data_IF_116244654539
#
_entry.id   IF_116244654539
#
_cell.length_a   1.000
_cell.length_b   1.000
_cell.length_c   1.000
_cell.angle_alpha   90.00
_cell.angle_beta   90.00
_cell.angle_gamma   90.00
#
_symmetry.space_group_name_H-M   'P 1'
#
loop_
_entity.id
_entity.type
_entity.pdbx_description
1 polymer ?
#
# COMPACT_ATOMS: atom_id res chain seq x y z
N UNK A 1 -21.91 -58.17 25.41
CA UNK A 1 -20.49 -57.91 25.22
C UNK A 1 -19.68 -57.96 23.92
N UNK A 2 -20.39 -59.16 23.05
CA UNK A 2 -19.99 -59.66 21.77
C UNK A 2 -19.99 -59.31 20.59
N UNK A 3 -20.85 -58.24 20.51
CA UNK A 3 -21.26 -57.56 19.43
C UNK A 3 -20.13 -57.01 18.79
N UNK A 4 -18.95 -55.84 19.42
CA UNK A 4 -18.21 -55.42 19.10
C UNK A 4 -16.99 -56.61 18.89
N UNK A 5 -17.16 -57.61 19.18
CA UNK A 5 -15.68 -58.41 18.56
C UNK A 5 -16.45 -59.46 17.31
N UNK A 6 -17.81 -59.20 16.96
CA UNK A 6 -18.39 -59.72 15.79
C UNK A 6 -17.97 -58.91 14.64
N UNK A 7 -18.24 -57.48 15.11
CA UNK A 7 -18.07 -56.59 14.08
C UNK A 7 -16.49 -56.46 13.47
N UNK A 8 -15.90 -56.85 14.70
CA UNK A 8 -13.99 -56.71 14.43
C UNK A 8 -13.79 -57.58 13.91
N UNK A 9 -14.06 -59.31 14.01
CA UNK A 9 -13.88 -60.26 13.39
C UNK A 9 -14.23 -60.23 11.93
N UNK A 10 -15.21 -59.57 11.41
CA UNK A 10 -16.46 -59.07 10.34
C UNK A 10 -15.33 -58.24 9.05
N UNK A 11 -15.34 -56.99 9.96
CA UNK A 11 -14.07 -56.08 9.08
C UNK A 11 -12.88 -56.48 8.74
N UNK A 12 -12.15 -57.02 9.49
CA UNK A 12 -10.18 -57.53 8.97
C UNK A 12 -10.64 -59.10 8.36
N UNK A 13 -11.59 -59.99 8.44
CA UNK A 13 -11.85 -61.06 7.28
C UNK A 13 -12.28 -60.95 5.92
N UNK A 14 -13.13 -59.98 5.76
CA UNK A 14 -13.63 -59.83 4.70
C UNK A 14 -13.34 -58.47 3.71
N UNK A 15 -12.37 -58.84 2.68
CA UNK A 15 -12.30 -57.62 2.09
C UNK A 15 -12.97 -56.15 1.61
N UNK A 16 -14.35 -56.82 1.29
CA UNK A 16 -14.88 -55.75 0.83
C UNK A 16 -15.74 -54.93 1.36
N UNK A 17 -15.57 -55.12 3.29
CA UNK A 17 -15.84 -54.11 3.84
C UNK A 17 -14.33 -53.45 4.36
N UNK A 18 -13.80 -53.29 4.24
CA UNK A 18 -12.34 -53.27 4.28
C UNK A 18 -12.35 -52.07 3.45
N UNK A 19 -12.26 -52.45 2.31
CA UNK A 19 -12.33 -51.03 1.13
C UNK A 19 -13.29 -50.33 1.44
N UNK A 20 -14.53 -50.84 1.62
CA UNK A 20 -15.49 -49.49 1.81
C UNK A 20 -15.17 -48.45 3.24
N UNK A 21 -14.64 -49.06 3.77
CA UNK A 21 -13.81 -48.59 5.01
C UNK A 21 -13.12 -47.65 4.48
N UNK A 22 -12.38 -47.65 4.05
CA UNK A 22 -10.66 -47.00 3.39
C UNK A 22 -11.42 -45.93 2.26
N UNK A 23 -12.39 -46.50 1.17
CA UNK A 23 -12.82 -45.64 0.78
C UNK A 23 -13.49 -44.34 1.43
N UNK A 24 -14.37 -44.65 2.25
CA UNK A 24 -15.07 -43.46 3.37
C UNK A 24 -13.85 -42.45 3.60
N UNK A 25 -12.81 -43.21 3.87
CA UNK A 25 -11.90 -42.55 5.08
C UNK A 25 -11.30 -41.49 3.57
N UNK A 26 -11.00 -42.14 2.80
CA UNK A 26 -10.23 -41.59 1.62
C UNK A 26 -11.18 -40.00 1.57
N UNK A 27 -12.46 -40.44 1.05
CA UNK A 27 -13.47 -39.61 0.90
C UNK A 27 -12.99 -38.26 1.90
N UNK A 28 -13.75 -38.63 2.85
CA UNK A 28 -13.07 -37.60 4.41
C UNK A 28 -12.15 -36.92 4.56
N UNK A 29 -11.02 -37.68 4.24
CA UNK A 29 -9.67 -36.99 4.22
C UNK A 29 -9.55 -36.11 3.28
N UNK A 30 -9.85 -36.33 2.01
CA UNK A 30 -10.36 -35.03 0.74
C UNK A 30 -10.57 -34.28 1.00
N UNK A 31 -11.88 -34.19 1.92
CA UNK A 31 -13.03 -33.73 2.18
C UNK A 31 -12.24 -32.44 3.45
N UNK A 32 -11.69 -33.00 4.35
CA UNK A 32 -10.90 -32.36 5.54
C UNK A 32 -9.89 -31.52 4.92
N UNK A 33 -8.70 -31.90 3.99
CA UNK A 33 -7.66 -31.33 3.18
C UNK A 33 -8.52 -30.35 2.54
N UNK A 34 -9.57 -30.04 1.57
CA UNK A 34 -9.71 -29.19 0.88
C UNK A 34 -10.18 -27.85 1.77
N UNK A 35 -11.15 -28.36 2.79
CA UNK A 35 -11.95 -27.08 3.55
C UNK A 35 -10.70 -26.50 4.56
N UNK A 36 -9.60 -27.31 4.72
CA UNK A 36 -8.06 -26.71 5.47
C UNK A 36 -7.57 -26.02 4.71
N UNK A 37 -7.01 -26.19 3.26
CA UNK A 37 -6.06 -25.31 2.35
C UNK A 37 -7.10 -24.19 2.16
N UNK A 38 -8.59 -24.44 1.51
CA UNK A 38 -9.55 -23.17 1.19
C UNK A 38 -9.98 -22.34 2.61
N UNK A 39 -9.68 -22.73 4.12
CA UNK A 39 -9.28 -22.04 4.95
C UNK A 39 -8.08 -21.09 5.52
N UNK A 40 -7.38 -21.87 5.17
CA UNK A 40 -5.99 -20.96 5.43
C UNK A 40 -5.98 -19.74 3.82
N UNK A 41 -6.58 -20.24 2.71
CA UNK A 41 -5.99 -19.09 2.13
C UNK A 41 -7.12 -17.90 2.40
N UNK A 42 -8.53 -17.95 2.83
CA UNK A 42 -8.95 -16.92 2.93
C UNK A 42 -8.68 -16.37 4.06
N UNK A 43 -8.18 -17.15 5.08
CA UNK A 43 -7.20 -16.11 6.18
C UNK A 43 -6.26 -15.58 5.53
N UNK A 44 -4.99 -16.09 4.91
CA UNK A 44 -4.22 -15.23 4.30
C UNK A 44 -4.82 -13.99 3.93
N UNK A 45 -5.86 -14.61 2.97
CA UNK A 45 -6.16 -12.72 2.04
C UNK A 45 -7.18 -11.83 2.80
N UNK A 46 -7.38 -12.19 3.77
CA UNK A 46 -7.89 -11.23 5.08
C UNK A 46 -6.87 -10.72 5.50
N UNK A 47 -6.02 -11.20 5.95
CA UNK A 47 -4.45 -10.66 6.67
C UNK A 47 -3.87 -10.13 5.70
N UNK A 48 -3.87 -10.26 4.25
CA UNK A 48 -3.70 -9.12 3.41
C UNK A 48 -4.10 -7.74 3.42
N UNK A 49 -5.43 -8.40 3.22
CA UNK A 49 -6.45 -7.24 3.12
C UNK A 49 -6.05 -6.03 3.89
N UNK A 50 -6.20 -6.92 5.16
CA UNK A 50 -6.22 -5.75 6.61
C UNK A 50 -4.53 -4.91 6.86
N UNK A 51 -3.58 -5.40 6.02
CA UNK A 51 -2.68 -4.60 6.40
C UNK A 51 -2.16 -4.03 5.02
N UNK A 52 -3.45 -3.40 4.86
CA UNK A 52 -3.49 -2.80 3.38
C UNK A 52 -4.52 -1.38 3.41
N UNK A 53 -5.54 -1.64 3.85
CA UNK A 53 -6.66 -0.89 4.62
C UNK A 53 -7.24 -0.60 6.01
N UNK A 54 -6.90 -1.87 6.79
CA UNK A 54 -7.00 -1.61 7.87
C UNK A 54 -8.45 -2.27 8.32
N UNK A 55 -8.91 -2.89 9.49
CA UNK A 55 -10.29 -3.30 9.31
C UNK A 55 -12.03 -2.53 8.90
N UNK A 56 -11.80 -1.70 8.72
CA UNK A 56 -12.97 -0.61 8.59
C UNK A 56 -12.71 0.46 7.68
N UNK A 57 -13.27 0.30 6.52
CA UNK A 57 -13.04 1.07 5.27
C UNK A 57 -14.40 2.66 5.59
N UNK A 58 -14.25 3.69 5.41
CA UNK A 58 -15.19 4.72 5.51
C UNK A 58 -14.97 5.18 4.30
N UNK A 59 -15.79 5.29 2.58
CA UNK A 59 -16.12 5.53 1.59
C UNK A 59 -16.72 6.72 1.51
N UNK A 60 -16.57 7.75 0.99
CA UNK A 60 -17.42 8.31 0.38
C UNK A 60 -18.28 7.83 -0.84
N UNK A 61 -19.63 8.59 -1.28
CA UNK A 61 -20.19 7.61 -1.67
C UNK A 61 -19.78 8.61 -3.50
N UNK A 62 -18.69 9.09 -3.37
CA UNK A 62 -18.25 10.41 -4.81
C UNK A 62 -16.99 9.93 -4.70
N UNK A 63 -16.09 10.46 -6.12
CA UNK A 63 -14.98 10.13 -6.48
C UNK A 63 -13.91 11.37 -5.99
N UNK A 64 -14.87 12.56 -5.60
CA UNK A 64 -14.07 13.82 -4.96
C UNK A 64 -14.13 13.48 -3.35
N UNK A 65 -14.37 12.62 -2.76
CA UNK A 65 -14.05 12.40 -1.18
C UNK A 65 -15.66 13.27 -0.41
N UNK A 66 -15.00 13.50 0.81
CA UNK A 66 -15.88 14.32 1.70
C UNK A 66 -15.02 15.45 2.13
N UNK A 67 -15.93 16.61 2.37
CA UNK A 67 -15.14 17.81 3.45
C UNK A 67 -15.35 17.06 4.56
N UNK A 68 -14.60 18.10 5.78
CA UNK A 68 -14.16 17.92 6.94
C UNK A 68 -14.01 16.03 7.22
N UNK A 69 -13.51 15.88 6.47
CA UNK A 69 -12.74 14.13 7.29
C UNK A 69 -11.90 14.76 8.43
N UNK A 70 -11.31 15.23 9.09
CA UNK A 70 -10.89 15.67 9.89
C UNK A 70 -11.32 15.58 11.00
N UNK A 71 -12.72 16.15 11.67
CA UNK A 71 -13.99 16.03 12.65
C UNK A 71 -14.13 14.53 12.07
N UNK A 72 -14.55 14.08 11.31
CA UNK A 72 -14.92 12.64 11.02
C UNK A 72 -13.80 11.98 12.16
N UNK A 73 -12.88 11.58 11.78
CA UNK A 73 -11.65 11.34 12.32
C UNK A 73 -11.68 11.73 14.17
N UNK A 74 -11.83 12.37 14.27
CA UNK A 74 -12.03 13.13 16.03
C UNK A 74 -12.95 12.27 16.46
N UNK A 75 -13.96 12.41 15.79
CA UNK A 75 -15.51 11.92 16.21
C UNK A 75 -15.55 9.75 16.02
N UNK A 76 -14.62 9.27 15.02
CA UNK A 76 -14.25 7.97 15.15
C UNK A 76 -13.45 7.49 16.40
N UNK A 77 -12.37 8.24 16.58
CA UNK A 77 -11.53 8.29 17.20
C UNK A 77 -11.77 8.29 18.63
N UNK A 78 -12.93 8.77 18.80
CA UNK A 78 -13.75 9.15 20.44
C UNK A 78 -14.62 7.88 20.72
N UNK A 79 -14.67 7.03 19.78
CA UNK A 79 -15.25 5.32 20.06
C UNK A 79 -13.99 4.79 20.73
N UNK A 80 -14.87 3.93 22.07
CA UNK A 80 -14.20 3.01 22.63
C UNK A 80 -13.56 2.11 22.16
N UNK A 81 -14.28 2.01 20.55
CA UNK A 81 -13.81 0.45 20.30
C UNK A 81 -12.76 0.57 18.52
N UNK A 82 -12.48 2.01 18.77
CA UNK A 82 -11.31 2.49 17.80
C UNK A 82 -10.28 2.72 18.66
N UNK A 83 -9.00 2.34 17.99
CA UNK A 83 -7.80 2.64 18.58
C UNK A 83 -7.02 3.74 17.88
N UNK A 84 -7.02 3.95 16.27
CA UNK A 84 -7.43 4.36 15.70
C UNK A 84 -7.70 4.85 14.31
N UNK A 85 -7.46 5.91 13.72
CA UNK A 85 -7.89 6.28 12.43
C UNK A 85 -7.57 7.30 11.35
N UNK A 86 -7.47 7.11 10.62
CA UNK A 86 -6.65 8.18 9.50
C UNK A 86 -7.31 8.18 8.15
N UNK A 87 -6.72 9.43 7.03
CA UNK A 87 -7.43 9.62 6.32
C UNK A 87 -6.77 9.14 4.70
N UNK A 88 -6.93 8.46 3.75
CA UNK A 88 -6.45 7.89 2.78
C UNK A 88 -6.85 8.73 1.47
N UNK A 89 -6.28 9.40 0.32
CA UNK A 89 -6.96 9.65 -0.86
C UNK A 89 -6.47 8.50 -1.70
N UNK A 90 -7.17 8.40 -2.75
CA UNK A 90 -6.87 7.74 -3.46
C UNK A 90 -7.46 8.02 -4.94
N UNK A 91 -6.76 7.90 -6.13
CA UNK A 91 -6.93 8.45 -7.65
C UNK A 91 -6.18 7.48 -8.75
N UNK A 92 -6.40 7.37 -9.91
CA UNK A 92 -6.17 6.82 -10.68
C UNK A 92 -5.12 7.83 -11.73
N UNK A 93 -3.79 7.42 -12.26
CA UNK A 93 -2.81 7.98 -12.68
C UNK A 93 -1.85 7.00 -13.51
N UNK A 94 -0.95 7.93 -14.37
CA UNK A 94 0.09 7.53 -15.12
C UNK A 94 1.29 7.47 -14.64
N UNK A 95 2.00 6.63 -14.37
CA UNK A 95 3.64 6.65 -14.18
C UNK A 95 4.28 6.52 -15.11
N UNK A 96 5.49 6.98 -15.63
CA UNK A 96 6.53 7.28 -16.66
C UNK A 96 8.15 6.95 -16.22
N UNK A 97 8.52 6.22 -17.03
CA UNK A 97 9.80 5.25 -16.03
C UNK A 97 10.41 5.87 -17.27
N UNK A 98 11.35 6.69 -17.78
CA UNK A 98 11.91 6.62 -19.00
C UNK A 98 11.07 6.61 -20.21
N UNK A 99 10.66 5.48 -21.12
CA UNK A 99 10.07 5.59 -22.05
C UNK A 99 8.99 5.11 -22.36
N UNK A 100 9.08 4.38 -20.70
CA UNK A 100 7.49 3.15 -20.41
C UNK A 100 6.57 3.90 -19.76
N UNK A 101 5.19 4.03 -20.24
CA UNK A 101 4.08 4.60 -19.27
C UNK A 101 3.70 3.44 -18.80
N UNK A 102 2.80 3.20 -17.75
CA UNK A 102 1.85 2.08 -16.69
C UNK A 102 1.09 3.37 -16.08
N UNK A 103 -0.39 2.27 -16.30
CA UNK A 103 -1.52 2.70 -15.17
C UNK A 103 -0.84 2.50 -13.86
N UNK A 104 -1.26 3.23 -12.92
CA UNK A 104 -0.97 2.95 -11.40
C UNK A 104 -2.49 3.81 -10.52
N UNK A 105 -2.11 3.34 -9.92
CA UNK A 105 -2.89 3.68 -8.42
C UNK A 105 -2.46 4.34 -7.33
N UNK A 106 -2.90 5.76 -7.54
CA UNK A 106 -1.95 6.45 -6.53
C UNK A 106 -2.94 7.39 -5.30
N UNK A 107 -2.14 6.21 -4.15
CA UNK A 107 -3.12 6.63 -2.86
C UNK A 107 -1.89 7.73 -1.88
N UNK A 108 -2.50 8.65 -1.36
CA UNK A 108 -2.02 9.39 -0.43
C UNK A 108 -2.73 9.04 0.66
N UNK A 109 -1.17 9.14 1.62
CA UNK A 109 -1.07 8.66 2.49
C UNK A 109 -0.31 9.68 3.70
N UNK A 110 -0.84 9.93 5.19
CA UNK A 110 -0.34 10.67 6.13
C UNK A 110 0.87 8.85 6.76
N UNK A 111 1.93 9.36 6.90
CA UNK A 111 2.77 7.95 6.97
C UNK A 111 2.39 7.42 8.70
N UNK A 112 2.36 8.43 9.45
CA UNK A 112 2.33 8.70 10.95
C UNK A 112 1.19 7.57 11.56
N UNK A 113 -0.18 8.76 10.95
CA UNK A 113 -1.44 7.68 11.20
C UNK A 113 -1.61 6.87 10.14
N UNK A 114 -0.80 6.49 9.27
CA UNK A 114 -1.68 5.60 8.61
C UNK A 114 -1.03 3.70 9.31
N UNK A 115 0.24 4.50 9.34
CA UNK A 115 1.00 3.18 10.19
C UNK A 115 0.57 2.72 11.49
N UNK A 116 -0.66 3.56 12.30
CA UNK A 116 -1.11 3.68 13.22
C UNK A 116 -2.16 2.57 13.25
N UNK A 117 -2.78 2.67 11.73
CA UNK A 117 -3.73 1.59 11.33
C UNK A 117 -3.43 0.38 10.71
N UNK A 118 -2.55 0.24 10.33
CA UNK A 118 -1.70 -0.63 9.48
C UNK A 118 -0.55 -0.47 9.66
N UNK A 119 -0.12 -2.12 9.20
CA UNK A 119 1.23 -1.96 9.82
C UNK A 119 2.69 -1.48 8.25
N UNK A 120 2.04 -0.49 7.63
CA UNK A 120 2.57 0.12 6.57
C UNK A 120 4.10 -0.14 6.79
N UNK A 121 5.14 0.57 7.78
CA UNK A 121 6.22 0.51 8.04
C UNK A 121 7.02 -1.16 7.28
N UNK A 122 6.14 -1.92 8.28
CA UNK A 122 6.49 -3.84 7.85
C UNK A 122 6.30 -3.96 6.49
N UNK A 123 5.85 -3.34 5.70
CA UNK A 123 5.57 -3.49 4.11
C UNK A 123 6.55 -2.83 3.18
N UNK A 124 7.56 -2.09 4.33
CA UNK A 124 8.34 -1.26 3.39
C UNK A 124 9.73 -2.48 2.60
N UNK A 125 10.24 -2.62 1.69
CA UNK A 125 11.04 -3.71 1.13
C UNK A 125 12.44 -2.80 1.86
N UNK A 126 13.20 -2.11 1.67
CA UNK A 126 14.26 -0.77 1.81
C UNK A 126 14.27 -0.75 3.66
N UNK A 127 14.73 -1.88 4.33
CA UNK A 127 15.00 -1.09 5.94
C UNK A 127 16.51 -1.68 6.29
N UNK A 128 16.76 -0.98 7.25
CA UNK A 128 18.10 -1.51 7.35
C UNK A 128 18.36 -2.96 7.47
N UNK A 129 17.19 -3.43 8.33
CA UNK A 129 17.56 -5.25 8.60
C UNK A 129 17.24 -5.71 7.37
N UNK A 130 16.78 -5.41 6.83
CA UNK A 130 16.21 -6.41 5.23
C UNK A 130 17.93 -6.17 4.26
N UNK A 131 18.40 -5.06 4.59
CA UNK A 131 19.58 -4.80 3.68
C UNK A 131 20.55 -6.04 4.74
N UNK A 132 20.37 -5.71 6.02
CA UNK A 132 21.94 -6.77 6.82
C UNK A 132 21.61 -7.84 6.87
N UNK A 133 19.73 -8.60 6.32
CA UNK A 133 19.95 -10.08 5.91
C UNK A 133 20.39 -10.34 4.55
N UNK A 134 19.67 -9.39 3.93
CA UNK A 134 20.59 -9.50 2.20
C UNK A 134 21.74 -9.85 2.25
N UNK A 135 22.38 -8.63 2.94
CA UNK A 135 24.55 -9.10 3.08
C UNK A 135 24.79 -10.11 3.55
N UNK A 136 24.02 -10.84 4.65
CA UNK A 136 24.18 -12.02 5.50
C UNK A 136 23.85 -13.09 4.45
N UNK A 137 22.77 -13.32 3.48
CA UNK A 137 22.63 -14.38 2.45
C UNK A 137 23.40 -14.27 1.30
N UNK A 138 24.51 -13.36 0.88
CA UNK A 138 24.75 -13.54 -0.14
C UNK A 138 23.88 -12.89 -1.27
N UNK A 139 23.08 -12.23 -1.35
CA UNK A 139 21.93 -11.67 -1.92
C UNK A 139 22.72 -10.24 -2.40
N UNK A 140 23.58 -9.69 -1.63
CA UNK A 140 23.74 -8.27 -1.97
C UNK A 140 25.57 -8.18 -1.23
N UNK A 141 25.74 -7.50 -1.69
CA UNK A 141 27.44 -7.03 -1.77
C UNK A 141 27.52 -6.39 -0.57
N UNK A 142 28.39 -6.34 0.31
CA UNK A 142 28.43 -5.46 1.83
C UNK A 142 29.28 -4.49 1.33
N UNK A 143 29.88 -3.61 0.09
CA UNK A 143 30.38 -2.91 -0.04
C UNK A 143 29.11 -2.11 -1.26
N UNK A 144 28.01 -2.51 -1.13
CA UNK A 144 26.50 -1.59 -1.45
C UNK A 144 26.16 -1.30 -0.30
N UNK A 145 26.52 -1.76 0.80
CA UNK A 145 25.99 -1.30 1.92
C UNK A 145 27.12 0.21 2.08
N UNK A 146 26.39 1.22 2.27
CA UNK A 146 27.18 2.66 2.66
C UNK A 146 27.14 2.14 4.39
N UNK A 147 28.38 2.65 4.10
CA UNK A 147 29.38 2.99 6.10
C UNK A 147 29.15 4.46 6.70
N UNK A 148 27.88 4.08 7.83
CA UNK A 148 27.43 4.63 8.32
C UNK A 148 28.65 5.80 8.70
N UNK A 149 29.71 5.63 8.81
CA UNK A 149 30.57 6.84 9.43
C UNK A 149 31.50 7.09 8.04
N UNK A 150 30.86 7.14 6.96
CA UNK A 150 31.93 7.65 5.74
C UNK A 150 31.07 9.01 5.40
N UNK A 151 30.19 9.29 5.52
CA UNK A 151 29.62 10.67 5.19
C UNK A 151 29.28 10.59 3.72
N UNK A 152 29.54 9.49 2.67
CA UNK A 152 29.20 9.40 1.29
C UNK A 152 28.09 8.74 1.25
N UNK A 153 27.54 9.63 0.19
CA UNK A 153 26.19 9.53 -0.53
C UNK A 153 26.02 7.89 -0.43
N UNK A 154 25.29 7.16 0.22
CA UNK A 154 25.70 5.65 -0.33
C UNK A 154 25.00 5.08 -1.89
N UNK A 155 25.59 4.43 -2.23
CA UNK A 155 25.11 3.56 -3.50
C UNK A 155 23.95 2.80 -3.28
N UNK A 156 23.45 2.34 -2.31
CA UNK A 156 22.28 1.80 -1.51
C UNK A 156 21.17 2.62 -1.87
N UNK A 157 20.08 2.12 -1.76
CA UNK A 157 18.76 2.72 -1.73
C UNK A 157 18.81 3.87 -0.54
N UNK A 158 18.52 4.60 -1.01
CA UNK A 158 18.47 6.44 -0.01
C UNK A 158 17.34 6.08 1.51
N UNK A 159 16.46 5.31 1.20
CA UNK A 159 15.78 4.23 2.37
C UNK A 159 16.45 4.20 3.29
N UNK A 160 17.49 3.38 2.74
CA UNK A 160 18.01 2.46 4.18
C UNK A 160 18.84 3.27 4.90
N UNK A 161 19.25 4.76 4.84
CA UNK A 161 20.14 5.19 5.87
C UNK A 161 19.53 6.62 6.13
N UNK A 162 18.29 6.83 6.72
CA UNK A 162 17.46 7.69 7.14
C UNK A 162 17.19 8.70 6.55
N UNK A 163 16.58 8.75 5.35
CA UNK A 163 16.58 9.96 4.59
C UNK A 163 14.99 9.76 4.88
N UNK A 164 13.97 8.76 3.82
CA UNK A 164 12.98 8.94 3.42
C UNK A 164 12.09 8.08 3.21
N UNK A 165 12.41 6.30 4.16
CA UNK A 165 12.10 5.54 4.23
C UNK A 165 10.31 5.29 3.78
N UNK A 166 9.83 6.42 4.51
CA UNK A 166 8.60 6.41 5.05
C UNK A 166 7.58 7.52 4.75
N UNK A 167 8.29 8.07 3.73
CA UNK A 167 7.78 9.36 2.77
C UNK A 167 8.06 10.44 4.16
N UNK A 168 8.39 11.00 4.99
CA UNK A 168 8.63 11.56 5.86
C UNK A 168 10.14 11.99 5.43
N UNK A 169 10.13 13.54 4.50
CA UNK A 169 11.80 14.20 4.68
C UNK A 169 12.47 14.22 5.84
N UNK A 170 13.86 13.72 5.97
CA UNK A 170 14.68 14.08 7.65
C UNK A 170 15.96 14.63 6.71
N UNK A 171 16.34 15.72 7.74
CA UNK A 171 17.39 16.34 7.56
C UNK A 171 17.74 17.10 6.68
N UNK A 172 16.71 17.63 5.77
CA UNK A 172 17.06 19.09 4.80
C UNK A 172 17.63 19.89 5.26
N UNK A 173 18.31 20.68 4.79
CA UNK A 173 18.66 22.58 5.04
C UNK A 173 16.69 23.19 4.67
N UNK A 174 16.90 24.05 5.86
CA UNK A 174 15.25 24.18 5.99
C UNK A 174 15.02 25.36 4.62
N UNK A 175 16.21 25.45 3.95
CA UNK A 175 16.10 26.57 2.52
C UNK A 175 15.85 26.03 1.18
N UNK A 176 15.77 24.29 1.42
CA UNK A 176 15.60 23.35 0.18
C UNK A 176 14.38 22.82 0.00
N UNK A 177 13.29 23.53 -1.11
CA UNK A 177 12.40 22.38 -1.35
C UNK A 177 12.62 20.94 -1.38
N UNK A 178 11.57 20.26 -0.44
CA UNK A 178 11.45 18.77 -0.11
C UNK A 178 10.77 18.28 -1.95
N UNK A 179 11.38 17.61 -2.70
CA UNK A 179 10.45 17.12 -3.97
C UNK A 179 9.53 16.19 -3.19
N UNK A 180 8.61 16.06 -4.22
CA UNK A 180 7.49 15.14 -3.94
C UNK A 180 8.30 13.83 -3.85
N UNK A 181 7.95 13.10 -2.81
CA UNK A 181 8.35 11.99 -2.31
C UNK A 181 7.32 11.16 -2.83
N UNK A 182 7.73 9.42 -3.30
CA UNK A 182 6.73 8.07 -3.32
C UNK A 182 7.52 6.78 -3.29
N UNK A 183 6.68 6.07 -2.65
CA UNK A 183 6.74 4.54 -2.54
C UNK A 183 6.18 3.63 -3.46
N UNK A 184 6.91 3.36 -4.12
CA UNK A 184 6.40 2.24 -5.26
C UNK A 184 5.82 0.60 -4.50
N UNK A 185 4.88 0.54 -5.38
CA UNK A 185 4.95 -1.08 -5.54
C UNK A 185 5.84 -1.97 -5.84
N UNK A 186 6.74 -3.18 -5.32
CA UNK A 186 7.98 -3.72 -5.82
C UNK A 186 7.89 -4.41 -7.22
N UNK A 187 6.70 -4.07 -7.94
CA UNK A 187 6.51 -4.41 -8.94
C UNK A 187 6.03 -3.83 -10.37
N UNK A 188 6.04 -2.23 -9.55
CA UNK A 188 5.43 -1.31 -10.42
C UNK A 188 6.52 -1.04 -11.78
N UNK A 189 7.48 -0.86 -11.03
CA UNK A 189 8.86 -0.48 -12.02
C UNK A 189 9.66 -1.31 -12.62
N UNK A 190 8.93 -2.94 -12.49
CA UNK A 190 9.48 -3.96 -13.10
C UNK A 190 10.62 -4.37 -12.85
N UNK A 191 11.47 -3.58 -12.17
CA UNK A 191 13.44 -3.93 -11.84
C UNK A 191 13.21 -5.04 -11.16
N UNK A 192 12.29 -5.89 -10.16
CA UNK A 192 12.57 -7.26 -9.84
C UNK A 192 12.57 -8.23 -10.63
N UNK A 193 13.26 -9.03 -10.27
CA UNK A 193 12.42 -10.63 -10.98
C UNK A 193 12.45 -11.65 -9.82
N UNK A 194 10.77 -11.87 -10.20
CA UNK A 194 11.10 -12.86 -8.87
C UNK A 194 11.25 -14.47 -8.99
N UNK A 195 12.38 -15.02 -8.39
CA UNK A 195 12.69 -16.52 -8.65
C UNK A 195 11.84 -17.44 -8.36
N UNK A 196 12.03 -18.46 -8.58
CA UNK A 196 10.91 -20.16 -8.45
C UNK A 196 10.46 -20.57 -6.95
N UNK A 197 11.20 -19.57 -5.94
CA UNK A 197 10.83 -19.59 -4.31
C UNK A 197 9.89 -18.69 -3.85
N UNK A 198 9.34 -17.73 -5.12
CA UNK A 198 8.76 -16.42 -4.78
C UNK A 198 9.69 -15.32 -4.12
N UNK A 199 11.18 -15.56 -4.12
CA UNK A 199 11.65 -14.35 -3.35
C UNK A 199 12.42 -13.21 -4.57
N UNK A 200 12.09 -11.88 -3.99
CA UNK A 200 12.76 -10.78 -5.10
C UNK A 200 14.26 -10.46 -5.22
N UNK A 201 14.61 -11.31 -6.87
CA UNK A 201 15.99 -10.57 -7.07
C UNK A 201 16.06 -9.62 -7.59
N UNK A 202 16.84 -8.81 -7.36
CA UNK A 202 17.11 -7.47 -7.85
C UNK A 202 17.91 -7.21 -9.41
N UNK A 203 17.61 -6.27 -10.00
CA UNK A 203 18.46 -6.01 -10.88
C UNK A 203 18.92 -4.73 -11.05
N UNK A 204 17.76 -3.56 -10.60
CA UNK A 204 18.28 -1.91 -10.71
C UNK A 204 17.50 -1.42 -9.29
N UNK A 205 17.74 -0.90 -8.62
CA UNK A 205 17.30 -0.19 -7.45
C UNK A 205 16.69 1.09 -8.45
N UNK A 206 14.87 1.34 -8.16
CA UNK A 206 14.50 2.26 -8.23
C UNK A 206 14.77 3.32 -6.91
N UNK A 207 14.99 3.35 -6.11
CA UNK A 207 14.99 3.94 -5.18
C UNK A 207 16.05 4.91 -5.39
N UNK A 208 16.15 6.44 -4.91
CA UNK A 208 16.86 7.50 -4.97
C UNK A 208 16.65 7.95 -6.47
N UNK A 209 16.24 7.01 -7.86
CA UNK A 209 15.66 7.50 -9.30
C UNK A 209 14.29 8.22 -9.02
N UNK A 210 14.17 8.84 -10.40
CA UNK A 210 13.08 9.89 -10.21
C UNK A 210 12.12 9.24 -11.29
N UNK A 211 10.24 9.50 -11.31
CA UNK A 211 9.39 9.17 -11.78
C UNK A 211 8.58 10.13 -12.49
N UNK A 212 7.94 9.99 -13.22
CA UNK A 212 6.98 11.34 -13.73
C UNK A 212 5.73 10.26 -12.95
N UNK A 213 4.69 11.26 -12.20
CA UNK A 213 3.10 10.56 -11.97
C UNK A 213 2.35 11.57 -12.50
N UNK A 214 1.63 11.16 -13.58
CA UNK A 214 0.68 12.24 -14.02
C UNK A 214 -0.63 11.69 -13.40
N UNK A 215 -1.56 12.88 -12.85
CA UNK A 215 -3.05 12.31 -11.85
C UNK A 215 -3.59 13.45 -12.79
N UNK A 216 -5.16 12.89 -12.87
CA UNK A 216 -6.06 13.92 -13.57
C UNK A 216 -7.08 14.17 -12.19
N UNK A 217 -7.98 15.60 -12.12
CA UNK A 217 -8.25 16.29 -10.99
C UNK A 217 -9.78 15.87 -11.49
N UNK A 218 -10.46 15.42 -10.66
CA UNK A 218 -11.85 15.55 -10.91
C UNK A 218 -12.98 16.28 -10.61
N UNK A 219 -14.07 16.58 -11.43
CA UNK A 219 -14.40 17.85 -10.71
C UNK A 219 -15.74 17.06 -9.50
N UNK A 220 -16.53 18.14 -9.00
CA UNK A 220 -17.12 17.55 -7.92
C UNK A 220 -18.34 16.79 -8.59
N UNK A 221 -18.61 16.47 -9.55
CA UNK A 221 -19.43 15.36 -10.28
C UNK A 221 -18.99 14.41 -10.54
N UNK A 222 -17.54 13.94 -10.68
CA UNK A 222 -17.07 13.04 -10.47
C UNK A 222 -16.29 12.87 -12.71
N UNK A 223 -16.65 14.12 -13.26
CA UNK A 223 -16.60 13.64 -14.44
C UNK A 223 -15.16 13.96 -14.80
N UNK A 224 -14.11 13.56 -15.68
CA UNK A 224 -12.89 14.25 -16.39
C UNK A 224 -12.93 15.19 -16.88
N UNK A 225 -13.43 16.37 -16.19
CA UNK A 225 -13.88 17.92 -16.10
C UNK A 225 -12.83 18.62 -17.35
N UNK A 226 -12.67 19.98 -17.10
CA UNK A 226 -12.50 21.26 -18.32
C UNK A 226 -10.60 20.94 -17.30
N UNK A 227 -9.77 20.25 -16.39
CA UNK A 227 -8.98 19.75 -15.36
C UNK A 227 -7.53 19.37 -16.51
N UNK A 228 -6.46 20.17 -16.46
CA UNK A 228 -5.56 19.57 -17.13
C UNK A 228 -5.00 18.49 -16.29
N UNK A 229 -4.28 17.52 -16.26
CA UNK A 229 -3.51 16.32 -15.63
C UNK A 229 -2.28 17.05 -15.51
N UNK A 230 -2.34 16.94 -14.11
CA UNK A 230 -1.21 16.98 -13.37
C UNK A 230 0.08 16.72 -13.30
N UNK A 231 1.03 16.84 -13.83
CA UNK A 231 2.33 16.00 -14.41
C UNK A 231 3.19 16.68 -12.96
N UNK A 232 4.10 15.20 -12.31
CA UNK A 232 4.74 15.73 -11.31
C UNK A 232 6.05 14.67 -10.86
N UNK A 233 7.48 15.60 -11.21
CA UNK A 233 8.57 14.46 -10.86
C UNK A 233 8.66 14.56 -9.24
N UNK A 234 8.58 13.22 -8.81
CA UNK A 234 8.41 12.41 -7.84
C UNK A 234 9.75 11.47 -7.64
N UNK A 235 10.15 12.06 -6.28
CA UNK A 235 11.79 10.85 -6.16
C UNK A 235 11.09 9.64 -5.18
N UNK A 236 11.53 8.39 -5.98
CA UNK A 236 11.48 7.48 -5.19
C UNK A 236 11.84 6.65 -4.01
N UNK A 237 11.78 6.66 -2.99
CA UNK A 237 12.31 6.68 -1.41
C UNK A 237 12.53 5.73 -1.16
N UNK A 238 11.72 4.73 -1.39
CA UNK A 238 11.08 3.32 -1.54
C UNK A 238 10.53 1.96 -1.63
N UNK A 239 10.56 0.75 -1.85
CA UNK A 239 9.30 0.45 -2.18
C UNK A 239 9.03 -0.48 -1.09
N UNK A 240 7.38 -1.02 -1.72
CA UNK A 240 6.60 -1.82 -0.17
C UNK A 240 6.26 -3.04 -1.14
N UNK A 241 6.17 -4.25 -0.44
CA UNK A 241 5.53 -5.38 -0.52
C UNK A 241 4.54 -5.95 0.35
N UNK A 242 3.28 -6.11 -0.55
CA UNK A 242 2.04 -6.16 0.61
C UNK A 242 1.73 -7.48 0.32
N UNK A 243 2.39 -8.30 -0.42
CA UNK A 243 2.19 -9.72 -0.73
C UNK A 243 1.29 -9.74 -1.35
N UNK A 244 0.46 -8.55 -2.28
CA UNK A 244 -1.13 -9.20 -2.77
C UNK A 244 -0.28 -8.62 -4.26
N UNK A 245 -0.38 -9.37 -5.37
CA UNK A 245 0.62 -9.16 -6.76
C UNK A 245 -0.04 -7.53 -7.31
N UNK A 246 -1.91 -8.04 -7.45
CA UNK A 246 -2.37 -6.98 -8.10
C UNK A 246 -2.40 -5.48 -7.59
N UNK A 247 -1.59 -5.49 -5.86
CA UNK A 247 -1.43 -4.41 -5.01
C UNK A 247 0.00 -3.92 -5.83
N UNK A 248 1.10 -4.80 -5.43
CA UNK A 248 1.84 -4.78 -5.66
C UNK A 248 2.73 -4.22 -6.71
N UNK A 249 1.78 -4.15 -7.81
CA UNK A 249 2.12 -3.93 -9.16
C UNK A 249 1.30 -2.69 -9.80
N UNK A 250 0.55 -2.00 -9.00
CA UNK A 250 -0.30 -0.85 -9.74
C UNK A 250 -0.18 -0.03 -8.75
N UNK A 251 -0.01 -0.17 -7.30
CA UNK A 251 0.10 0.91 -6.34
C UNK A 251 1.27 1.85 -6.33
N UNK A 252 1.21 3.33 -6.02
CA UNK A 252 2.30 3.63 -5.72
C UNK A 252 1.34 4.93 -4.53
N UNK A 253 2.11 4.66 -3.15
CA UNK A 253 2.17 5.65 -2.31
C UNK A 253 2.88 7.06 -2.08
N UNK A 254 2.25 8.40 -2.06
CA UNK A 254 2.37 9.92 -2.03
C UNK A 254 2.17 10.04 -0.54
N UNK A 255 2.55 11.76 -0.18
CA UNK A 255 2.24 12.11 0.72
C UNK A 255 0.58 12.55 0.92
N UNK A 256 0.19 12.51 1.42
CA UNK A 256 -1.55 12.81 1.58
C UNK A 256 -1.71 14.01 1.32
N UNK A 257 -0.81 15.30 1.65
CA UNK A 257 -0.88 16.63 1.64
C UNK A 257 -0.92 17.23 0.31
N UNK A 258 0.84 16.34 -0.52
CA UNK A 258 0.61 16.70 -1.75
C UNK A 258 -0.11 16.46 -2.22
N UNK A 259 -0.92 14.49 -2.60
CA UNK A 259 -2.09 14.50 -3.49
C UNK A 259 -3.45 15.20 -3.30
N UNK A 260 -3.55 15.46 -2.10
CA UNK A 260 -4.60 16.52 -1.94
C UNK A 260 -4.39 18.22 -2.84
N UNK A 261 -3.16 18.60 -2.87
CA UNK A 261 -2.66 19.91 -3.43
C UNK A 261 -3.09 19.17 -5.32
N UNK A 262 -2.26 18.44 -5.44
CA UNK A 262 -2.37 18.16 -6.79
C UNK A 262 -3.77 17.50 -7.29
N UNK A 263 -4.90 17.48 -6.56
CA UNK A 263 -6.06 17.13 -7.09
C UNK A 263 -6.94 18.20 -6.63
N UNK A 264 -6.35 19.63 -6.44
CA UNK A 264 -7.41 20.61 -5.79
C UNK A 264 -8.65 20.43 -4.78
N UNK A 265 -7.71 19.51 -3.66
CA UNK A 265 -8.71 18.83 -3.13
C UNK A 265 -8.89 19.92 -1.45
N UNK A 266 -7.71 21.16 -1.58
CA UNK A 266 -7.30 21.30 -0.35
C UNK A 266 -8.07 22.29 0.25
N UNK A 267 -7.86 22.81 1.52
CA UNK A 267 -8.66 23.99 1.74
C UNK A 267 -8.19 25.38 1.24
N UNK A 268 -9.26 25.58 0.04
CA UNK A 268 -9.15 27.04 -0.64
C UNK A 268 -9.53 28.07 0.42
N UNK A 269 -9.39 29.20 0.44
CA UNK A 269 -9.78 30.70 0.70
C UNK A 269 -9.90 31.71 -0.65
N UNK A 270 -10.91 31.68 -1.27
CA UNK A 270 -11.32 32.80 -2.46
C UNK A 270 -12.09 34.00 -1.80
N UNK A 271 -11.93 34.94 -1.88
CA UNK A 271 -12.84 35.86 -1.87
C UNK A 271 -14.11 36.01 -2.07
N UNK A 272 -15.02 36.54 -1.92
CA UNK A 272 -16.17 36.57 -2.75
C UNK A 272 -16.42 37.98 -3.91
N UNK A 273 -16.68 37.25 -4.71
CA UNK A 273 -16.92 38.41 -6.15
C UNK A 273 -18.46 38.60 -6.05
N UNK A 274 -18.85 39.45 -6.07
CA UNK A 274 -20.09 40.18 -6.19
C UNK A 274 -20.69 40.13 -7.62
N UNK A 275 -21.39 39.23 -7.64
CA UNK A 275 -21.89 38.43 -9.01
C UNK A 275 -22.73 39.98 -10.22
N UNK A 276 -22.94 41.27 -9.28
CA UNK A 276 -23.79 42.08 -10.48
C UNK A 276 -22.83 43.25 -10.70
N UNK A 277 -21.75 43.53 -9.76
CA UNK A 277 -20.36 44.46 -10.03
C UNK A 277 -18.88 44.14 -10.21
N UNK A 278 -18.91 42.38 -10.14
CA UNK A 278 -17.42 42.05 -10.89
C UNK A 278 -16.79 42.42 -9.47
N UNK A 279 -16.89 43.18 -8.42
CA UNK A 279 -15.56 43.40 -7.54
C UNK A 279 -15.54 41.95 -6.34
N UNK A 280 -14.25 42.03 -5.78
CA UNK A 280 -13.61 41.40 -4.80
C UNK A 280 -14.76 42.14 -3.10
N UNK A 281 -15.34 41.18 -2.93
CA UNK A 281 -16.07 41.58 -1.45
C UNK A 281 -15.15 41.05 -0.04
N UNK A 282 -14.87 41.82 0.74
CA UNK A 282 -13.98 41.93 1.81
C UNK A 282 -15.00 40.10 2.69
N UNK A 283 -15.99 39.55 2.33
CA UNK A 283 -15.87 37.98 2.35
C UNK A 283 -15.05 36.90 2.19
N UNK A 284 -14.57 36.47 2.61
CA UNK A 284 -13.85 35.30 2.75
C UNK A 284 -14.91 33.49 2.43
N UNK A 285 -14.58 33.52 1.14
CA UNK A 285 -15.43 31.69 0.97
C UNK A 285 -14.49 30.86 1.32
N UNK A 286 -14.58 29.84 2.55
CA UNK A 286 -13.64 29.06 2.85
C UNK A 286 -14.05 27.55 2.05
N UNK A 287 -13.58 26.84 1.19
CA UNK A 287 -13.89 26.05 0.55
C UNK A 287 -13.24 24.76 1.57
N UNK A 288 -13.75 24.00 2.48
CA UNK A 288 -13.31 22.94 3.29
C UNK A 288 -12.17 21.74 2.33
N UNK A 289 -11.16 21.52 3.29
CA UNK A 289 -10.21 20.09 2.40
C UNK A 289 -11.26 19.05 2.32
N UNK A 290 -11.11 18.31 1.02
CA UNK A 290 -11.54 17.14 0.57
C UNK A 290 -10.47 15.90 0.72
#
# INVERSE_FOLDING_TARGET
>A
MYKPLLIARYLTRKLAPMFAGLAVMLCTAMVIIVISVMGGFLDMLRDAARQLTGDVVVTAGSLTGFPYYEDLIDRVEALPEVDAATATLETFGLMQLGDRTRPVRVRGIDPASFDAVVPYRETLHWTPQAWRERVASGQAHPAEAPDPESGSPPVAPYAVWGGYADLEPRDRRDDEPTPPLAVLGIEVAGTHVRDEQGRYAWRNAMVGGEVVLTVVPLSERGALGAYEPVRREVVVVNEFKSGLYDVDQQTVFVRFDQLQRWLEMDRQEARAIDPETGQELEETIVTPAR
#
